data_IF_596841728219
#
_entry.id   IF_596841728219
#
_cell.length_a   1.000
_cell.length_b   1.000
_cell.length_c   1.000
_cell.angle_alpha   90.00
_cell.angle_beta   90.00
_cell.angle_gamma   90.00
#
_symmetry.space_group_name_H-M   'P 1'
#
loop_
_entity.id
_entity.type
_entity.pdbx_description
1 polymer ?
#
# COMPACT_ATOMS: atom_id res chain seq x y z
N UNK A 1 -43.08 -6.18 -16.30
CA UNK A 1 -42.87 -7.66 -15.35
C UNK A 1 -41.31 -7.66 -16.57
N UNK A 2 -40.13 -7.13 -16.60
CA UNK A 2 -38.66 -8.08 -16.82
C UNK A 2 -37.65 -7.43 -16.05
N UNK A 3 -37.36 -7.99 -14.83
CA UNK A 3 -36.26 -7.53 -14.08
C UNK A 3 -34.73 -8.51 -14.86
N UNK A 4 -33.91 -7.06 -15.42
CA UNK A 4 -32.87 -8.23 -15.36
C UNK A 4 -31.80 -7.88 -14.71
N UNK A 5 -31.65 -8.76 -13.91
CA UNK A 5 -30.60 -9.27 -12.71
C UNK A 5 -29.03 -8.85 -13.41
N UNK A 6 -28.90 -7.43 -13.42
CA UNK A 6 -26.99 -7.14 -13.19
C UNK A 6 -26.47 -8.26 -12.42
N UNK A 7 -25.76 -9.39 -13.32
CA UNK A 7 -24.74 -10.20 -12.62
C UNK A 7 -23.75 -9.70 -12.46
N UNK A 8 -23.59 -9.74 -11.09
CA UNK A 8 -22.89 -9.11 -10.19
C UNK A 8 -21.58 -10.00 -10.60
N UNK A 9 -20.21 -9.90 -11.14
CA UNK A 9 -19.22 -9.91 -11.16
C UNK A 9 -18.74 -10.48 -10.26
N UNK A 10 -18.43 -11.27 -10.02
CA UNK A 10 -17.70 -11.22 -8.64
C UNK A 10 -16.38 -10.87 -8.74
N UNK A 11 -15.83 -9.78 -7.31
CA UNK A 11 -14.75 -9.28 -7.90
C UNK A 11 -13.73 -9.86 -6.92
N UNK A 12 -13.08 -10.58 -8.28
CA UNK A 12 -11.21 -11.12 -7.80
C UNK A 12 -10.78 -10.99 -6.56
N UNK A 13 -11.55 -11.46 -5.77
CA UNK A 13 -10.48 -11.17 -4.05
C UNK A 13 -9.24 -11.56 -4.20
N UNK A 14 -8.57 -12.12 -4.70
CA UNK A 14 -7.07 -12.65 -4.61
C UNK A 14 -6.32 -11.82 -4.47
N UNK A 15 -6.02 -10.69 -5.14
CA UNK A 15 -5.25 -9.49 -5.20
C UNK A 15 -5.01 -8.89 -3.01
N UNK A 16 -6.09 -8.85 -2.56
CA UNK A 16 -6.19 -8.78 -1.07
C UNK A 16 -4.85 -9.78 0.02
N UNK A 17 -5.00 -11.58 -1.12
CA UNK A 17 -3.82 -11.80 -0.33
C UNK A 17 -2.39 -11.12 -0.50
N UNK A 18 -2.17 -10.27 -1.43
CA UNK A 18 -0.56 -9.94 -1.51
C UNK A 18 -0.80 -8.83 -0.38
N UNK A 19 0.24 -9.14 0.58
CA UNK A 19 0.40 -8.07 1.21
C UNK A 19 1.27 -6.50 1.60
N UNK A 20 2.15 -6.76 -0.04
CA UNK A 20 3.22 -5.85 -0.42
C UNK A 20 2.38 -4.21 -0.99
N UNK A 21 1.76 -4.60 -1.03
CA UNK A 21 0.62 -3.18 -1.56
C UNK A 21 0.28 -2.17 -0.42
N UNK A 22 -0.48 -2.85 0.45
CA UNK A 22 -1.04 -2.33 1.72
C UNK A 22 0.39 -1.88 2.99
N UNK A 23 1.79 -2.53 2.52
CA UNK A 23 2.85 -2.43 3.05
C UNK A 23 3.59 -1.61 2.47
N UNK A 24 3.28 -1.09 1.25
CA UNK A 24 3.78 0.29 0.53
C UNK A 24 3.08 1.07 0.97
N UNK A 25 1.69 1.48 0.73
CA UNK A 25 0.62 2.46 1.41
C UNK A 25 1.19 2.91 3.00
N UNK A 26 1.49 1.54 3.86
CA UNK A 26 1.72 2.26 5.54
C UNK A 26 2.72 2.90 5.42
N UNK A 27 3.83 2.55 4.20
CA UNK A 27 5.36 3.58 3.80
C UNK A 27 5.21 5.14 4.04
N UNK A 28 4.30 5.13 2.73
CA UNK A 28 3.88 6.32 1.90
C UNK A 28 3.20 7.07 3.72
N UNK A 29 2.44 6.84 4.08
CA UNK A 29 1.62 7.19 5.35
C UNK A 29 3.01 7.79 6.58
N UNK A 30 3.60 6.47 6.60
CA UNK A 30 4.30 7.16 7.52
C UNK A 30 5.84 8.24 7.02
N UNK A 31 5.99 8.63 6.02
CA UNK A 31 6.60 9.62 5.24
C UNK A 31 6.02 10.86 5.47
N UNK A 32 4.71 10.66 5.16
CA UNK A 32 3.47 11.90 5.09
C UNK A 32 3.53 12.60 6.46
N UNK A 33 3.25 11.67 7.54
CA UNK A 33 3.79 11.71 9.23
C UNK A 33 4.90 12.46 9.75
N UNK A 34 5.87 12.14 8.61
CA UNK A 34 7.15 12.55 9.37
C UNK A 34 7.91 11.87 10.01
N UNK A 35 7.14 10.10 10.34
CA UNK A 35 8.06 8.93 10.66
C UNK A 35 9.70 8.74 10.78
N UNK A 36 10.35 8.38 11.43
CA UNK A 36 12.10 7.87 11.41
C UNK A 36 11.83 6.89 10.60
N UNK A 37 12.90 6.33 9.71
CA UNK A 37 12.58 4.93 8.86
C UNK A 37 12.91 3.98 9.67
N UNK A 38 13.57 4.27 10.82
CA UNK A 38 13.73 3.41 12.46
C UNK A 38 12.10 2.65 13.21
N UNK A 39 11.02 3.42 12.41
CA UNK A 39 9.71 3.07 13.15
C UNK A 39 8.99 1.91 12.59
N UNK A 40 9.58 1.86 11.07
CA UNK A 40 9.12 0.64 10.41
C UNK A 40 8.67 -0.56 11.07
N UNK A 41 7.85 -0.98 11.45
CA UNK A 41 6.84 -2.27 11.74
C UNK A 41 7.51 -3.67 11.83
N UNK A 42 7.98 -3.35 10.21
CA UNK A 42 7.72 -5.14 9.20
C UNK A 42 9.55 -5.60 9.44
N UNK A 43 9.94 -6.58 10.10
CA UNK A 43 11.27 -7.19 10.16
C UNK A 43 10.97 -8.20 9.04
N UNK A 44 10.59 -8.88 8.53
CA UNK A 44 10.43 -9.48 7.37
C UNK A 44 11.42 -8.59 6.31
N UNK A 45 12.38 -9.11 5.44
CA UNK A 45 13.42 -8.42 4.19
C UNK A 45 12.09 -8.10 3.10
N UNK A 46 11.22 -8.85 3.16
CA UNK A 46 10.64 -8.38 1.64
C UNK A 46 9.69 -7.26 2.15
N UNK A 47 8.80 -7.44 3.39
CA UNK A 47 7.88 -6.54 3.88
C UNK A 47 8.49 -5.21 4.62
N UNK A 48 9.60 -5.14 4.91
CA UNK A 48 10.53 -3.92 4.90
C UNK A 48 10.60 -3.25 4.00
N UNK A 49 11.32 -3.63 2.45
CA UNK A 49 11.14 -3.37 1.39
C UNK A 49 10.47 -2.69 0.67
N UNK A 50 9.44 -3.39 0.80
CA UNK A 50 7.51 -2.92 0.09
C UNK A 50 7.29 -1.10 1.22
N UNK A 51 7.93 -1.46 2.31
CA UNK A 51 7.06 -0.23 3.16
C UNK A 51 8.49 0.69 3.05
N UNK A 52 9.58 0.32 2.63
CA UNK A 52 11.00 1.58 2.39
C UNK A 52 10.78 2.12 1.06
N UNK A 53 10.07 1.46 0.31
CA UNK A 53 9.95 1.90 -1.17
C UNK A 53 8.88 2.50 -1.01
N UNK A 54 7.72 2.43 -0.79
CA UNK A 54 6.69 3.50 -0.37
C UNK A 54 7.39 4.98 0.55
N UNK A 55 7.58 4.91 1.04
CA UNK A 55 8.43 5.84 2.57
C UNK A 55 9.22 6.79 1.53
N UNK A 56 10.36 5.94 0.39
CA UNK A 56 11.20 6.80 0.01
C UNK A 56 10.47 7.61 -1.26
N UNK A 57 9.29 7.06 -1.89
CA UNK A 57 9.00 7.30 -2.92
C UNK A 57 8.06 8.65 -2.09
N UNK A 58 7.17 8.67 -1.28
CA UNK A 58 6.67 9.97 -0.51
C UNK A 58 7.31 11.05 0.00
N UNK A 59 9.00 10.58 0.07
CA UNK A 59 9.84 11.79 0.53
C UNK A 59 10.74 12.44 -0.69
N UNK A 60 10.60 11.33 -1.79
CA UNK A 60 11.36 11.85 -3.22
C UNK A 60 9.89 13.27 -3.41
N UNK A 61 8.74 12.84 -3.82
CA UNK A 61 7.27 14.34 -3.95
C UNK A 61 7.70 15.38 -3.31
N UNK A 62 8.22 15.16 -2.00
CA UNK A 62 8.70 16.30 -0.85
C UNK A 62 9.48 16.98 -1.77
N UNK A 63 10.40 16.45 -2.06
CA UNK A 63 11.97 17.06 -2.71
C UNK A 63 11.85 18.21 -3.84
N UNK A 64 10.81 17.58 -4.70
CA UNK A 64 10.57 18.22 -5.89
C UNK A 64 10.12 19.98 -5.68
N UNK A 65 10.84 21.37 -5.30
CA UNK A 65 10.91 22.30 -5.00
C UNK A 65 11.48 23.03 -6.11
#
# INVERSE_FOLDING_TARGET
>A
MQNEVAQGRKADRRHFNNPHPAVEAAGVEAAEKGLPVHACPYKHPAMLASWLKGYRRAQQLTLNF
#
